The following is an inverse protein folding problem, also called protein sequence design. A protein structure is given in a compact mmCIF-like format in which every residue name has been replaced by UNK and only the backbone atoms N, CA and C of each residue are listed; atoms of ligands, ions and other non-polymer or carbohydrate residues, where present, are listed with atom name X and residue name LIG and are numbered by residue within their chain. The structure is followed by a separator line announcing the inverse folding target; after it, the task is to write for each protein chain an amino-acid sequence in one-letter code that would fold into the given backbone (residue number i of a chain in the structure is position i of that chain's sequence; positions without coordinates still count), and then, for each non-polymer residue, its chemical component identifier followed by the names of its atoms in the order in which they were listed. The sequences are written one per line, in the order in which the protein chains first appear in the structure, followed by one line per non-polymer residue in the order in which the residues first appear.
data_IF_769392717902
#
_entry.id   IF_769392717902
#
_cell.length_a   1.000
_cell.length_b   1.000
_cell.length_c   1.000
_cell.angle_alpha   90.00
_cell.angle_beta   90.00
_cell.angle_gamma   90.00
#
_symmetry.space_group_name_H-M   'P 1'
#
loop_
_entity.id
_entity.type
_entity.pdbx_description
1 polymer ?
#
# COMPACT_ATOMS: atom_id res chain seq x y z
N UNK A 1 9.07 23.54 5.11
CA UNK A 1 8.07 23.42 6.60
C UNK A 1 9.54 23.46 7.63
N UNK A 2 9.15 23.76 8.51
CA UNK A 2 9.50 23.66 9.96
C UNK A 2 9.34 22.17 10.40
N UNK A 3 10.03 21.43 10.51
CA UNK A 3 10.22 19.70 10.63
C UNK A 3 9.85 19.62 12.22
N UNK A 4 9.09 19.39 12.11
CA UNK A 4 8.19 18.73 13.54
C UNK A 4 8.93 17.75 14.26
N UNK A 5 9.42 17.60 15.55
CA UNK A 5 10.14 16.43 15.94
C UNK A 5 9.32 15.04 16.03
N UNK A 6 10.12 14.00 15.67
CA UNK A 6 9.46 13.09 15.38
C UNK A 6 8.33 12.75 16.86
N UNK A 7 9.05 12.84 17.78
CA UNK A 7 8.34 13.23 18.86
C UNK A 7 7.08 13.62 19.63
N UNK A 8 6.69 14.99 18.67
CA UNK A 8 5.61 15.36 18.56
C UNK A 8 4.65 15.04 17.46
N UNK A 9 5.50 14.92 16.86
CA UNK A 9 4.00 13.67 15.32
C UNK A 9 3.93 12.54 15.91
N UNK A 10 4.28 11.63 16.68
CA UNK A 10 4.22 10.30 17.05
C UNK A 10 2.93 10.70 18.36
N UNK A 11 3.31 11.40 18.92
CA UNK A 11 2.34 11.65 20.37
C UNK A 11 0.78 12.60 19.72
N UNK A 12 1.00 13.17 18.65
CA UNK A 12 -0.46 13.83 17.99
C UNK A 12 -1.21 12.67 17.43
N UNK A 13 -0.42 11.89 16.35
CA UNK A 13 -1.42 11.52 15.38
C UNK A 13 -1.61 9.87 15.43
N UNK A 14 -0.49 9.37 16.33
CA UNK A 14 -0.28 7.67 16.34
C UNK A 14 -2.30 7.26 17.68
N UNK A 15 -2.03 6.79 16.74
CA UNK A 15 -3.55 5.65 17.00
C UNK A 15 -3.30 4.14 16.57
N UNK A 16 -3.82 3.92 17.51
CA UNK A 16 -4.14 2.35 17.57
C UNK A 16 -5.22 1.65 18.56
N UNK A 17 -6.60 1.57 17.97
CA UNK A 17 -7.78 1.17 17.74
C UNK A 17 -7.60 -0.29 17.90
N UNK A 18 -9.00 -1.13 18.23
CA UNK A 18 -9.50 -2.13 18.43
C UNK A 18 -9.28 -2.93 16.79
N UNK A 19 -9.83 -2.50 15.97
CA UNK A 19 -9.54 -2.80 14.60
C UNK A 19 -8.67 -2.09 13.47
N UNK A 20 -8.03 -1.18 14.08
CA UNK A 20 -6.95 0.48 13.19
C UNK A 20 -6.10 0.81 13.82
N UNK A 21 -5.45 0.93 12.88
CA UNK A 21 -4.12 1.47 13.31
C UNK A 21 -3.98 2.56 12.31
N UNK A 22 -3.47 3.82 13.08
CA UNK A 22 -2.37 5.00 12.43
C UNK A 22 -1.10 5.62 12.86
N UNK A 23 0.04 5.15 12.08
CA UNK A 23 1.22 5.21 12.23
C UNK A 23 1.55 6.64 11.52
N UNK A 24 2.15 7.63 11.93
CA UNK A 24 3.36 8.47 11.25
C UNK A 24 4.66 7.94 10.69
N UNK A 25 5.41 8.07 9.67
CA UNK A 25 6.61 7.21 9.19
C UNK A 25 7.42 7.48 10.03
N UNK A 26 7.43 8.50 10.52
CA UNK A 26 8.62 8.70 12.00
C UNK A 26 8.26 7.78 13.52
N UNK A 27 7.18 6.95 13.51
CA UNK A 27 6.96 6.14 14.22
C UNK A 27 7.54 5.00 13.84
N UNK A 28 8.12 4.69 13.06
CA UNK A 28 8.58 3.18 12.69
C UNK A 28 10.08 3.34 12.66
N UNK A 29 10.50 2.21 13.66
CA UNK A 29 12.28 2.04 13.69
C UNK A 29 12.33 1.54 12.31
N UNK A 30 13.57 2.29 11.87
CA UNK A 30 14.33 1.18 10.79
C UNK A 30 14.59 -0.11 10.98
N UNK A 31 14.29 -1.12 10.22
CA UNK A 31 14.81 -2.44 10.10
C UNK A 31 15.81 -3.06 9.05
N UNK A 32 16.27 -4.20 9.43
CA UNK A 32 17.12 -4.79 8.69
C UNK A 32 16.10 -6.02 7.45
N UNK A 33 15.93 -6.42 6.61
CA UNK A 33 15.53 -7.46 6.06
C UNK A 33 15.91 -8.45 5.33
N UNK A 34 15.78 -9.31 5.69
CA UNK A 34 16.91 -10.69 5.09
C UNK A 34 16.76 -10.72 3.36
N UNK A 35 17.95 -10.27 2.73
CA UNK A 35 17.66 -10.11 1.19
C UNK A 35 18.07 -8.73 1.04
N UNK A 36 17.67 -7.81 2.03
CA UNK A 36 17.72 -6.56 1.39
C UNK A 36 18.99 -5.63 2.15
N UNK A 37 20.21 -6.27 1.82
CA UNK A 37 22.03 -5.43 2.05
C UNK A 37 22.01 -4.19 1.95
N UNK A 38 22.10 -3.54 2.99
CA UNK A 38 22.11 -2.07 2.84
C UNK A 38 20.82 -1.17 2.84
N UNK A 39 20.20 -1.77 2.90
CA UNK A 39 18.19 -0.70 2.76
C UNK A 39 18.25 -0.83 4.25
N UNK A 40 16.94 0.60 4.27
CA UNK A 40 16.93 0.43 5.45
C UNK A 40 15.07 0.30 5.05
N UNK A 41 14.03 -0.40 5.57
CA UNK A 41 13.18 -0.83 5.62
C UNK A 41 12.04 -0.61 7.09
N UNK A 42 10.85 -0.14 6.69
CA UNK A 42 9.86 0.02 8.07
C UNK A 42 8.69 -0.58 8.00
N UNK A 43 8.58 -1.42 8.73
CA UNK A 43 7.76 -2.56 8.90
C UNK A 43 5.89 -1.83 8.86
N UNK A 44 5.55 -1.52 8.43
CA UNK A 44 4.61 -0.71 8.15
C UNK A 44 2.97 -1.43 9.04
N UNK A 45 2.68 -3.00 8.40
CA UNK A 45 1.95 -3.91 8.95
C UNK A 45 2.78 -5.13 8.71
N UNK A 46 2.24 -6.39 9.73
CA UNK A 46 2.22 -7.83 9.84
C UNK A 46 0.88 -8.27 10.42
N UNK A 47 1.31 -9.49 11.10
CA UNK A 47 0.06 -10.11 11.33
C UNK A 47 0.53 -10.29 12.67
N UNK A 48 1.67 -9.43 13.48
CA UNK A 48 1.57 -9.00 15.05
C UNK A 48 0.78 -8.04 15.08
N UNK A 49 0.12 -7.10 13.83
CA UNK A 49 -1.40 -5.89 14.24
C UNK A 49 -2.32 -6.49 13.98
N UNK A 50 -2.42 -7.62 13.50
CA UNK A 50 -3.72 -8.60 12.99
C UNK A 50 -4.26 -8.84 11.26
N UNK A 51 -2.70 -8.00 10.68
CA UNK A 51 -3.23 -8.17 9.22
C UNK A 51 -2.61 -9.66 8.92
N UNK A 52 -4.00 -10.12 7.67
CA UNK A 52 -3.12 -10.99 7.15
C UNK A 52 -1.77 -10.85 6.13
N UNK A 53 -1.60 -9.85 5.91
CA UNK A 53 -0.66 -9.31 4.96
C UNK A 53 0.90 -8.67 5.56
N UNK A 54 1.93 -8.71 4.77
CA UNK A 54 3.00 -7.73 5.50
C UNK A 54 3.17 -7.10 4.38
N UNK A 55 2.94 -5.07 5.02
CA UNK A 55 3.49 -3.94 3.93
C UNK A 55 5.08 -3.33 4.63
N UNK A 56 5.40 -2.76 3.60
CA UNK A 56 6.80 -2.62 4.10
C UNK A 56 7.44 -1.14 3.29
N UNK A 57 7.74 -0.23 3.95
CA UNK A 57 8.07 1.24 2.92
C UNK A 57 9.80 0.56 3.14
N UNK A 58 10.60 0.43 2.08
CA UNK A 58 11.86 0.08 2.11
C UNK A 58 12.51 1.50 1.39
N UNK A 59 13.83 1.63 1.91
CA UNK A 59 14.68 2.37 1.19
C UNK A 59 16.13 2.16 0.78
N UNK A 60 15.83 2.00 -0.55
CA UNK A 60 17.01 0.94 -1.22
C UNK A 60 18.44 2.30 -1.93
N UNK A 61 19.44 2.13 -1.21
CA UNK A 61 20.65 2.51 -1.83
C UNK A 61 20.85 2.44 -3.01
N UNK A 62 21.85 3.63 -3.57
CA UNK A 62 22.53 3.38 -4.92
C UNK A 62 23.20 2.35 -4.93
N UNK A 63 23.03 1.87 -6.02
CA UNK A 63 23.79 0.67 -6.41
C UNK A 63 23.91 -0.65 -5.74
N UNK A 64 22.65 -0.56 -5.22
CA UNK A 64 22.04 -1.55 -3.91
C UNK A 64 21.12 -2.73 -4.95
N UNK A 65 21.01 -3.97 -4.27
CA UNK A 65 19.79 -4.55 -4.59
C UNK A 65 19.58 -5.28 -3.35
N UNK A 66 17.96 -5.85 -3.75
CA UNK A 66 17.22 -6.31 -2.44
C UNK A 66 16.10 -7.13 -3.14
N UNK A 67 15.54 -8.20 -2.15
CA UNK A 67 14.65 -8.89 -3.20
C UNK A 67 14.33 -10.46 -1.91
N UNK A 68 13.56 -10.80 -2.33
CA UNK A 68 13.60 -12.31 -1.88
C UNK A 68 13.52 -13.60 -3.28
N UNK A 69 14.11 -14.93 -2.35
CA UNK A 69 13.93 -15.83 -3.37
C UNK A 69 12.23 -16.49 -3.45
N UNK A 70 12.11 -17.51 -4.35
CA UNK A 70 11.29 -18.19 -4.89
C UNK A 70 10.57 -18.35 -3.84
N UNK A 71 9.01 -18.22 -3.27
CA UNK A 71 8.44 -18.97 -2.43
C UNK A 71 7.08 -19.12 -2.51
N UNK A 72 6.52 -20.58 -2.93
CA UNK A 72 5.59 -21.16 -3.46
C UNK A 72 3.70 -20.83 -2.57
N UNK A 73 4.05 -19.86 -1.93
CA UNK A 73 2.63 -19.22 -0.99
C UNK A 73 2.30 -18.22 -1.19
N UNK A 74 3.95 -17.13 -1.02
CA UNK A 74 4.01 -15.44 -1.39
C UNK A 74 3.74 -14.66 -2.23
N UNK A 75 3.21 -13.87 -2.43
CA UNK A 75 3.25 -13.10 -3.74
C UNK A 75 3.51 -11.65 -3.34
N UNK A 76 4.00 -10.67 -4.22
CA UNK A 76 4.55 -9.28 -3.52
C UNK A 76 4.05 -8.93 -4.43
N UNK A 77 3.40 -7.46 -4.09
CA UNK A 77 3.08 -6.26 -4.88
C UNK A 77 3.84 -4.99 -4.73
N UNK A 78 4.03 -4.68 -5.53
CA UNK A 78 5.15 -3.24 -5.61
C UNK A 78 4.83 -2.04 -6.35
N UNK A 79 4.94 -1.38 -5.53
CA UNK A 79 4.10 0.36 -5.74
C UNK A 79 6.10 0.89 -5.76
N UNK A 80 6.61 1.73 -6.92
CA UNK A 80 7.86 2.88 -6.27
C UNK A 80 7.37 4.10 -6.50
N UNK A 81 7.28 4.65 -5.01
CA UNK A 81 7.74 6.12 -4.90
C UNK A 81 8.01 7.00 -5.23
N UNK A 82 9.82 6.38 -5.36
CA UNK A 82 10.73 7.99 -5.51
C UNK A 82 11.82 6.66 -6.45
N UNK A 83 12.37 7.47 -6.73
CA UNK A 83 14.11 7.33 -7.60
C UNK A 83 13.78 6.38 -8.89
N UNK A 84 14.73 5.46 -9.15
CA UNK A 84 14.21 4.45 -9.97
C UNK A 84 15.20 3.13 -9.70
N UNK A 85 14.24 1.86 -10.44
CA UNK A 85 15.31 0.18 -10.52
C UNK A 85 14.59 -0.01 -11.35
N UNK A 86 15.40 -1.27 -11.36
CA UNK A 86 14.96 -2.73 -12.56
C UNK A 86 14.82 -3.57 -11.11
N UNK A 87 13.30 -4.08 -11.99
CA UNK A 87 12.38 -5.36 -11.69
C UNK A 87 13.46 -6.74 -12.01
N UNK A 88 13.53 -7.37 -11.65
CA UNK A 88 14.23 -8.96 -11.94
C UNK A 88 13.54 -9.75 -11.52
N UNK A 89 12.84 -10.45 -12.17
CA UNK A 89 11.69 -12.08 -12.41
C UNK A 89 12.36 -13.03 -12.83
N UNK A 90 11.49 -13.95 -13.18
CA UNK A 90 11.90 -15.50 -14.09
C UNK A 90 11.37 -14.82 -15.43
N UNK A 91 11.24 -13.37 -15.66
CA UNK A 91 10.62 -13.37 -16.85
C UNK A 91 11.72 -11.71 -17.24
N UNK A 92 11.32 -10.71 -18.86
CA UNK A 92 12.04 -9.84 -19.05
C UNK A 92 12.39 -8.87 -17.94
N UNK A 93 13.41 -8.47 -17.59
CA UNK A 93 13.65 -7.31 -16.67
C UNK A 93 12.54 -6.28 -17.16
N UNK A 94 12.42 -5.44 -16.10
CA UNK A 94 11.95 -4.00 -16.40
C UNK A 94 12.58 -3.11 -15.19
N UNK A 95 12.42 -1.86 -16.33
CA UNK A 95 12.87 -0.21 -15.67
C UNK A 95 11.43 -0.10 -15.14
N UNK A 96 11.46 0.36 -14.04
CA UNK A 96 10.78 0.81 -13.02
C UNK A 96 10.97 2.75 -13.17
N UNK A 97 9.92 3.32 -12.58
CA UNK A 97 10.17 4.91 -12.87
C UNK A 97 8.94 4.96 -11.75
N UNK A 98 8.66 6.36 -10.88
CA UNK A 98 7.85 6.67 -10.11
C UNK A 98 6.27 6.20 -10.12
N UNK A 99 5.72 5.60 -9.73
CA UNK A 99 4.63 5.50 -10.55
C UNK A 99 4.29 3.95 -11.25
N UNK A 100 5.30 3.23 -11.37
CA UNK A 100 5.58 2.03 -11.37
C UNK A 100 4.98 0.81 -10.43
N UNK A 101 4.27 0.12 -11.03
CA UNK A 101 3.84 -1.03 -10.05
C UNK A 101 3.35 -2.27 -10.82
N UNK A 102 3.12 -3.41 -9.60
CA UNK A 102 2.88 -4.83 -10.41
C UNK A 102 2.84 -5.64 -8.83
N UNK A 103 2.62 -6.77 -9.37
CA UNK A 103 1.75 -8.33 -8.65
C UNK A 103 3.27 -9.12 -9.30
N UNK A 104 4.39 -9.71 -8.47
CA UNK A 104 4.77 -10.84 -8.81
C UNK A 104 3.94 -12.20 -7.70
N UNK A 105 3.76 -13.38 -8.77
CA UNK A 105 3.26 -14.05 -8.46
C UNK A 105 3.92 -15.12 -7.50
N UNK A 106 3.12 -15.69 -6.65
CA UNK A 106 3.98 -16.72 -5.80
C UNK A 106 5.06 -17.65 -6.75
N UNK A 107 5.39 -18.56 -6.16
CA UNK A 107 6.82 -18.97 -6.41
C UNK A 107 7.66 -18.52 -7.50
N UNK A 108 7.33 -16.88 -8.03
CA UNK A 108 8.66 -16.36 -8.66
C UNK A 108 9.42 -15.57 -7.51
N UNK A 109 10.77 -15.37 -7.54
CA UNK A 109 11.93 -14.92 -7.09
C UNK A 109 11.72 -13.50 -7.63
N UNK A 110 12.06 -12.20 -6.93
CA UNK A 110 12.01 -11.00 -7.06
C UNK A 110 13.12 -10.18 -6.33
N UNK A 111 13.55 -9.65 -7.70
CA UNK A 111 14.94 -8.76 -7.40
C UNK A 111 14.75 -7.20 -7.62
N UNK A 112 15.27 -6.56 -6.96
CA UNK A 112 15.09 -5.11 -7.39
C UNK A 112 16.71 -4.27 -7.46
N UNK A 113 16.90 -4.02 -8.17
CA UNK A 113 17.98 -3.52 -8.44
C UNK A 113 18.54 -1.82 -8.69
N UNK A 114 18.87 -1.62 -7.96
CA UNK A 114 19.02 0.28 -8.28
C UNK A 114 20.62 1.22 -8.54
N UNK A 115 20.52 2.25 -9.44
CA UNK A 115 21.77 2.98 -9.74
C UNK A 115 21.59 4.25 -8.79
N UNK A 116 20.32 5.29 -8.62
CA UNK A 116 20.10 6.10 -8.15
C UNK A 116 20.03 6.20 -6.94
N UNK A 117 19.44 5.55 -6.34
CA UNK A 117 18.62 4.96 -4.98
C UNK A 117 17.21 5.25 -5.64
N UNK A 118 15.90 3.91 -4.63
CA UNK A 118 14.46 4.38 -4.72
C UNK A 118 13.74 4.14 -3.11
N UNK A 119 12.69 4.56 -3.50
CA UNK A 119 11.59 4.34 -2.29
C UNK A 119 10.99 3.49 -2.93
N UNK A 120 10.29 2.13 -1.88
CA UNK A 120 9.22 1.31 -2.78
C UNK A 120 8.31 0.82 -1.60
N UNK A 121 7.28 0.85 -1.92
CA UNK A 121 6.50 0.44 -0.81
C UNK A 121 5.80 -0.91 -1.18
N UNK A 122 5.97 -2.14 -0.46
CA UNK A 122 6.22 -3.47 -1.07
C UNK A 122 4.87 -4.29 -0.04
N UNK A 123 3.88 -4.81 -0.92
CA UNK A 123 2.98 -5.79 0.41
C UNK A 123 3.27 -6.87 -0.21
N UNK A 124 3.41 -7.99 0.77
CA UNK A 124 3.33 -9.50 0.94
C UNK A 124 2.27 -9.90 1.39
N UNK A 125 1.83 -10.71 0.74
CA UNK A 125 0.77 -12.02 1.45
C UNK A 125 0.35 -13.56 0.72
N UNK A 126 -0.15 -14.17 1.19
CA UNK A 126 -0.13 -15.58 1.42
C UNK A 126 -1.03 -15.51 0.19
N UNK A 127 -0.72 -16.26 -1.03
CA UNK A 127 -1.94 -16.28 -1.97
C UNK A 127 -2.61 -17.21 -1.79
N UNK A 128 -4.13 -17.21 -2.03
CA UNK A 128 -5.06 -17.95 -1.48
C UNK A 128 -5.86 -18.76 -3.13
N UNK A 129 -5.39 -20.10 -3.01
CA UNK A 129 -6.08 -20.90 -4.65
C UNK A 129 -7.71 -20.93 -4.77
N UNK A 130 -7.72 -20.32 -5.27
CA UNK A 130 -9.42 -21.26 -5.52
C UNK A 130 -9.61 -22.29 -6.79
N UNK A 131 -10.96 -22.99 -7.07
CA UNK A 131 -10.99 -24.05 -8.02
C UNK A 131 -10.53 -23.65 -8.89
N UNK A 132 -11.03 -22.14 -9.51
CA UNK A 132 -10.72 -22.24 -10.74
C UNK A 132 -9.59 -21.16 -11.21
N UNK A 133 -9.04 -20.62 -10.18
CA UNK A 133 -7.82 -20.06 -10.15
C UNK A 133 -6.88 -20.66 -9.10
N UNK A 134 -6.00 -21.62 -9.36
CA UNK A 134 -5.07 -22.61 -8.24
C UNK A 134 -3.70 -21.75 -8.44
N UNK A 135 -3.49 -21.16 -9.07
CA UNK A 135 -1.89 -19.79 -9.36
C UNK A 135 -2.14 -18.54 -9.14
N UNK A 136 -1.33 -17.98 -8.73
CA UNK A 136 -1.53 -16.78 -8.72
C UNK A 136 -0.84 -15.76 -9.84
N UNK A 137 -1.43 -14.85 -10.53
CA UNK A 137 -1.17 -14.34 -11.64
C UNK A 137 -0.02 -12.49 -11.86
N UNK A 138 0.98 -12.45 -12.48
CA UNK A 138 1.85 -11.62 -13.03
C UNK A 138 0.79 -10.45 -13.22
N UNK A 139 1.10 -9.21 -12.81
CA UNK A 139 0.55 -8.26 -13.38
C UNK A 139 1.22 -7.11 -12.59
N UNK A 140 1.59 -5.90 -14.18
CA UNK A 140 2.37 -4.75 -14.09
C UNK A 140 1.48 -3.71 -14.90
N UNK A 141 2.40 -2.28 -14.50
CA UNK A 141 1.68 -1.45 -15.04
C UNK A 141 2.85 0.05 -14.30
N UNK A 142 1.64 1.05 -15.09
CA UNK A 142 2.43 2.47 -14.48
C UNK A 142 1.22 3.22 -14.41
N UNK A 143 0.83 3.97 -13.56
CA UNK A 143 -0.17 4.66 -12.98
C UNK A 143 -1.18 5.81 -13.74
N UNK A 144 -0.07 6.39 -14.59
CA UNK A 144 -0.30 7.22 -15.32
C UNK A 144 -0.98 6.61 -16.74
N UNK A 145 -1.24 5.28 -16.54
CA UNK A 145 -2.01 5.17 -17.95
C UNK A 145 -3.12 3.75 -17.07
N UNK A 146 -3.47 4.11 -15.68
CA UNK A 146 -4.83 3.48 -14.91
C UNK A 146 -5.85 4.74 -15.30
N UNK A 147 -6.74 4.37 -16.02
CA UNK A 147 -7.89 5.71 -15.87
C UNK A 147 -8.27 6.16 -14.46
N UNK A 148 -8.54 7.14 -14.71
CA UNK A 148 -8.96 7.84 -13.24
C UNK A 148 -10.56 7.69 -13.43
N UNK A 149 -11.15 7.07 -12.80
CA UNK A 149 -12.68 6.80 -13.32
C UNK A 149 -13.01 7.93 -12.26
N UNK A 150 -14.46 7.58 -12.07
CA UNK A 150 -15.20 8.78 -11.54
C UNK A 150 -16.01 8.34 -10.53
N UNK A 151 -15.73 8.15 -8.79
CA UNK A 151 -16.04 7.51 -7.56
C UNK A 151 -17.93 8.11 -7.47
N UNK A 152 -18.57 7.20 -6.89
CA UNK A 152 -19.72 7.48 -6.68
C UNK A 152 -20.52 8.48 -7.08
N UNK A 153 -20.48 8.97 -8.39
CA UNK A 153 -20.85 9.98 -8.82
C UNK A 153 -20.26 10.81 -8.90
N UNK A 154 -19.52 11.96 -8.13
CA UNK A 154 -18.90 12.47 -7.97
C UNK A 154 -17.44 12.48 -8.42
N UNK A 155 -17.66 13.72 -9.53
CA UNK A 155 -16.33 13.77 -10.03
C UNK A 155 -15.32 14.45 -9.93
N UNK A 156 -15.45 14.93 -8.67
CA UNK A 156 -14.23 15.46 -7.67
C UNK A 156 -13.36 13.92 -6.67
N UNK A 157 -13.89 13.07 -7.10
CA UNK A 157 -13.34 11.53 -6.83
C UNK A 157 -13.65 10.60 -7.19
N UNK A 158 -12.14 10.41 -7.91
CA UNK A 158 -11.62 9.62 -8.56
C UNK A 158 -10.58 8.16 -7.96
N UNK A 159 -11.03 6.89 -8.92
CA UNK A 159 -10.54 5.77 -8.31
C UNK A 159 -9.68 5.44 -9.25
N UNK A 160 -8.34 4.94 -9.48
CA UNK A 160 -7.69 4.30 -10.30
C UNK A 160 -7.29 2.48 -9.76
N UNK A 161 -7.72 1.74 -10.48
CA UNK A 161 -7.81 0.30 -10.18
C UNK A 161 -6.86 -0.26 -10.94
N UNK A 162 -5.32 -0.56 -9.76
CA UNK A 162 -4.37 -0.66 -10.58
C UNK A 162 -4.01 -2.45 -10.29
N UNK A 163 -4.40 -3.25 -9.61
CA UNK A 163 -4.82 -4.79 -9.88
C UNK A 163 -6.50 -4.76 -10.46
N UNK A 164 -6.90 -5.49 -11.92
CA UNK A 164 -7.52 -5.46 -12.53
C UNK A 164 -8.74 -6.55 -11.26
N UNK A 165 -10.02 -5.54 -11.55
CA UNK A 165 -11.09 -6.72 -10.67
C UNK A 165 -11.41 -8.10 -11.21
N UNK A 166 -10.59 -9.09 -11.13
CA UNK A 166 -10.83 -10.52 -11.37
C UNK A 166 -10.60 -11.53 -10.57
N UNK A 167 -11.46 -12.28 -10.52
CA UNK A 167 -11.86 -13.39 -10.13
C UNK A 167 -10.08 -14.07 -9.71
N UNK A 168 -9.17 -14.09 -10.87
CA UNK A 168 -7.78 -14.56 -10.64
C UNK A 168 -6.84 -14.03 -9.36
N UNK A 169 -7.22 -12.72 -9.49
CA UNK A 169 -6.04 -12.20 -8.22
C UNK A 169 -7.71 -12.30 -6.45
N UNK A 170 -6.64 -12.28 -5.69
CA UNK A 170 -7.13 -12.50 -4.56
C UNK A 170 -6.92 -11.10 -3.61
N UNK A 171 -6.39 -10.13 -4.06
CA UNK A 171 -6.46 -8.72 -3.96
C UNK A 171 -6.75 -7.83 -4.68
N UNK A 172 -6.62 -6.53 -4.30
CA UNK A 172 -6.83 -5.54 -5.36
C UNK A 172 -6.15 -4.31 -4.77
N UNK A 173 -5.50 -3.47 -5.29
CA UNK A 173 -5.42 -2.56 -4.96
C UNK A 173 -4.98 -1.31 -6.01
N UNK A 174 -5.56 -0.38 -5.41
CA UNK A 174 -6.28 1.19 -5.83
C UNK A 174 -5.74 2.32 -5.13
N UNK A 175 -5.91 3.35 -6.13
CA UNK A 175 -5.28 4.95 -5.60
C UNK A 175 -6.66 5.76 -5.63
N UNK A 176 -6.85 6.42 -4.64
CA UNK A 176 -8.02 7.20 -4.49
C UNK A 176 -7.39 8.73 -4.67
N UNK A 177 -7.87 9.26 -5.37
CA UNK A 177 -8.02 10.96 -5.33
C UNK A 177 -8.95 11.68 -5.09
N UNK A 178 -9.57 12.64 -4.20
CA UNK A 178 -9.94 13.17 -3.56
C UNK A 178 -9.40 14.73 -3.96
N UNK A 179 -10.71 16.02 -4.32
CA UNK A 179 -9.98 17.04 -4.27
C UNK A 179 -10.23 17.94 -2.98
N UNK A 180 -9.56 18.93 -2.81
CA UNK A 180 -10.11 19.55 -1.47
C UNK A 180 -11.55 19.96 -1.26
N UNK A 181 -12.17 19.17 0.17
CA UNK A 181 -13.44 19.52 0.42
C UNK A 181 -13.78 17.86 -0.04
N UNK A 182 -13.63 16.82 -0.84
CA UNK A 182 -14.61 16.28 -1.00
C UNK A 182 -13.74 14.97 -0.30
N UNK A 183 -14.49 13.86 -0.39
CA UNK A 183 -14.06 12.51 0.48
C UNK A 183 -15.41 11.34 0.18
N UNK A 184 -15.18 10.34 1.07
CA UNK A 184 -16.14 9.13 0.93
C UNK A 184 -17.59 9.79 1.57
N UNK A 185 -18.53 9.28 0.68
CA UNK A 185 -19.73 9.87 1.17
C UNK A 185 -20.59 9.06 2.16
N UNK A 186 -20.14 8.54 2.62
CA UNK A 186 -20.80 7.53 3.60
C UNK A 186 -19.97 6.77 4.44
N UNK A 187 -19.79 6.09 5.92
CA UNK A 187 -19.08 5.70 6.82
C UNK A 187 -19.00 4.37 6.47
N UNK A 188 -18.12 3.38 5.73
CA UNK A 188 -18.20 2.61 4.95
C UNK A 188 -18.06 1.43 5.79
N UNK A 189 -18.13 0.21 5.98
CA UNK A 189 -17.75 -0.78 6.34
C UNK A 189 -18.35 -2.69 6.14
N UNK A 190 -16.91 -2.90 5.70
CA UNK A 190 -16.86 -4.47 5.38
C UNK A 190 -15.78 -5.17 5.83
N UNK A 191 -16.06 -6.54 5.50
CA UNK A 191 -15.07 -7.63 5.56
C UNK A 191 -14.03 -7.69 5.12
N UNK A 192 -13.75 -6.88 3.90
CA UNK A 192 -12.00 -6.77 3.98
C UNK A 192 -11.83 -6.06 4.72
N UNK A 193 -10.29 -6.44 4.92
CA UNK A 193 -9.27 -5.60 5.47
C UNK A 193 -8.57 -4.51 4.39
N UNK A 194 -7.56 -3.57 5.10
CA UNK A 194 -6.87 -2.26 4.39
C UNK A 194 -5.54 -2.86 4.84
N UNK A 195 -4.70 -2.48 4.35
CA UNK A 195 -3.64 -1.38 4.08
C UNK A 195 -3.08 -0.50 3.45
N UNK A 196 -3.26 1.11 3.93
CA UNK A 196 -3.20 2.44 2.66
C UNK A 196 -2.27 2.78 3.36
N UNK A 197 -1.41 3.34 2.57
CA UNK A 197 -0.60 4.40 2.56
C UNK A 197 -0.37 5.75 1.85
N UNK A 198 -0.46 6.58 2.23
CA UNK A 198 -0.84 7.77 2.00
C UNK A 198 0.36 8.67 1.11
N UNK A 199 -0.19 9.01 0.07
CA UNK A 199 0.76 9.25 -1.56
C UNK A 199 0.90 10.93 -1.38
N UNK A 200 -0.14 11.79 -1.32
CA UNK A 200 -0.07 13.24 -0.95
C UNK A 200 -0.98 13.84 -0.29
N UNK A 201 -0.90 15.16 -0.32
CA UNK A 201 -2.15 15.70 0.75
C UNK A 201 -2.13 15.60 1.63
N UNK A 202 -3.34 15.82 2.64
CA UNK A 202 -3.75 15.44 3.88
C UNK A 202 -5.00 15.62 4.34
N UNK A 203 -5.98 14.90 4.78
CA UNK A 203 -7.70 14.98 5.30
C UNK A 203 -7.66 14.28 6.50
N UNK A 204 -8.52 14.25 7.27
CA UNK A 204 -9.09 13.58 8.53
C UNK A 204 -9.99 12.18 7.88
N UNK A 205 -9.27 10.84 8.73
CA UNK A 205 -9.49 9.90 8.10
C UNK A 205 -10.68 9.34 9.56
N UNK A 206 -11.97 9.05 9.39
CA UNK A 206 -12.32 8.34 10.33
C UNK A 206 -12.39 6.98 10.34
N UNK A 207 -12.07 6.18 11.66
CA UNK A 207 -11.24 4.98 12.12
C UNK A 207 -12.47 4.97 13.40
N UNK A 208 -13.40 3.89 13.28
CA UNK A 208 -14.10 3.08 14.24
C UNK A 208 -15.13 4.09 14.90
N UNK A 209 -14.81 5.23 15.69
CA UNK A 209 -15.35 5.76 16.38
C UNK A 209 -14.44 7.58 16.63
N UNK A 210 -13.60 7.67 15.63
CA UNK A 210 -12.97 8.80 15.69
C UNK A 210 -12.49 9.78 14.48
N UNK A 211 -12.23 10.74 14.14
CA UNK A 211 -11.71 11.01 13.08
C UNK A 211 -10.71 11.80 13.84
N UNK A 212 -9.30 11.38 12.44
CA UNK A 212 -7.45 11.43 12.95
C UNK A 212 -7.33 12.24 12.07
N UNK A 213 -6.58 13.42 11.99
CA UNK A 213 -5.72 13.77 10.66
C UNK A 213 -4.63 13.16 10.07
N UNK A 214 -4.86 13.04 8.95
CA UNK A 214 -3.71 11.97 7.97
C UNK A 214 -2.97 13.09 6.77
N UNK A 215 -1.66 12.73 6.53
CA UNK A 215 -0.73 13.46 5.81
C UNK A 215 0.27 12.59 4.68
N UNK A 216 0.63 13.02 3.82
CA UNK A 216 1.59 12.00 2.87
C UNK A 216 2.75 11.51 4.15
N UNK A 217 2.95 10.34 3.47
CA UNK A 217 3.89 9.05 4.57
C UNK A 217 3.18 8.35 5.23
N UNK A 218 1.72 8.74 5.91
CA UNK A 218 1.16 8.05 7.07
C UNK A 218 0.55 6.10 6.34
N UNK A 219 0.79 5.65 7.43
CA UNK A 219 0.04 4.56 7.08
C UNK A 219 -1.21 3.93 8.21
N UNK A 220 -2.08 3.64 7.31
CA UNK A 220 -3.34 2.76 8.03
C UNK A 220 -3.36 1.61 8.03
N UNK A 221 -3.74 1.01 8.74
CA UNK A 221 -4.09 -0.50 8.65
C UNK A 221 -6.14 -0.60 9.20
N UNK A 222 -7.04 -1.09 8.56
CA UNK A 222 -8.28 -1.18 8.82
C UNK A 222 -8.47 -2.90 9.01
N UNK A 223 -8.90 -3.54 9.62
CA UNK A 223 -8.98 -4.94 10.09
C UNK A 223 -10.56 -5.49 9.34
N UNK A 224 -10.98 -5.90 9.51
CA UNK A 224 -12.26 -7.24 9.37
C UNK A 224 -13.22 -5.86 10.27
N UNK A 225 -14.74 -5.40 8.86
CA UNK A 225 -15.32 -4.29 10.00
C UNK A 225 -15.02 -3.02 10.22
N UNK A 226 -13.98 -2.66 10.09
CA UNK A 226 -13.66 -1.27 10.71
C UNK A 226 -14.55 -0.15 10.33
N UNK A 227 -15.49 0.66 10.98
CA UNK A 227 -15.65 1.81 10.28
C UNK A 227 -15.06 2.89 9.79
N UNK A 228 -15.23 3.54 8.81
CA UNK A 228 -13.97 4.32 7.84
C UNK A 228 -14.84 4.66 7.26
N UNK A 229 -14.38 6.25 6.73
CA UNK A 229 -14.25 7.10 6.05
C UNK A 229 -13.63 8.39 6.05
N UNK A 230 -13.62 9.16 4.82
CA UNK A 230 -12.39 9.71 4.91
C UNK A 230 -12.55 11.35 4.00
N UNK A 231 -12.39 12.64 4.13
CA UNK A 231 -12.55 13.89 3.97
C UNK A 231 -11.20 14.21 3.88
N UNK A 232 -10.48 15.19 2.17
CA UNK A 232 -9.87 15.52 2.22
C UNK A 232 -10.02 17.52 2.59
N UNK A 233 -9.07 17.65 2.94
CA UNK A 233 -8.84 18.87 4.04
C UNK A 233 -7.95 20.04 3.70
N UNK A 234 -6.65 19.48 2.81
CA UNK A 234 -5.64 20.17 2.41
C UNK A 234 -5.97 21.07 1.45
N UNK A 235 -5.11 21.94 0.84
CA UNK A 235 -5.14 22.85 -0.32
C UNK A 235 -5.02 22.24 -1.71
N UNK A 236 -4.48 21.29 -1.64
CA UNK A 236 -4.22 20.26 -2.68
C UNK A 236 -4.63 18.80 -2.63
N UNK A 237 -5.44 17.83 -3.58
CA UNK A 237 -5.71 16.72 -3.94
C UNK A 237 -5.19 15.72 -2.93
N UNK A 238 -5.80 14.82 -2.17
CA UNK A 238 -5.46 14.09 -1.14
C UNK A 238 -5.64 12.76 -2.38
N UNK A 239 -4.05 11.84 -2.01
CA UNK A 239 -4.05 11.03 -2.85
C UNK A 239 -3.50 9.42 -1.74
N UNK A 240 -4.07 8.44 -1.59
CA UNK A 240 -3.55 7.51 -0.91
C UNK A 240 -4.03 6.32 -1.74
N UNK A 241 -2.89 4.91 -1.65
CA UNK A 241 -2.86 3.71 -2.12
C UNK A 241 -3.55 2.40 -1.00
N UNK A 242 -4.33 2.07 -1.09
CA UNK A 242 -5.02 1.24 -0.76
C UNK A 242 -4.99 -0.62 -0.95
N UNK A 243 -4.28 -1.43 -0.08
CA UNK A 243 -4.78 -3.31 -0.66
C UNK A 243 -5.87 -3.10 0.20
N UNK A 244 -7.23 -3.97 -0.64
CA UNK A 244 -7.83 -5.12 0.46
C UNK A 244 -7.69 -6.31 -0.42
N UNK A 245 -8.21 -7.30 0.69
CA UNK A 245 -7.92 -9.03 0.12
C UNK A 245 -9.64 -9.07 0.07
N UNK A 246 -9.67 -9.80 -1.24
CA UNK A 246 -11.06 -9.99 -2.28
C UNK A 246 -11.30 -11.24 -2.97
N UNK A 247 -12.43 -11.57 -3.69
CA UNK A 247 -12.71 -12.51 -4.53
C UNK A 247 -12.30 -13.99 -3.68
N UNK A 248 -12.17 -14.20 -2.27
CA UNK A 248 -12.16 -15.31 -1.49
C UNK A 248 -12.60 -14.88 -0.24
N UNK A 249 -13.19 -16.48 0.09
CA UNK A 249 -14.13 -16.88 1.44
C UNK A 249 -13.41 -16.45 2.60
N UNK A 250 -13.81 -15.13 3.23
CA UNK A 250 -13.13 -15.04 4.57
C UNK A 250 -13.65 -15.53 5.88
N UNK A 251 -12.76 -16.37 6.05
CA UNK A 251 -13.00 -17.48 7.59
C UNK A 251 -13.79 -16.30 8.88
N UNK A 252 -14.62 -16.29 9.13
CA UNK A 252 -14.76 -15.84 10.18
C UNK A 252 -15.09 -16.48 11.57
#
# INVERSE_FOLDING_TARGET
MPMRSPQQTVHSRTFLGRRSALFPLEGYPPSRLPGWPGAEAFVLASPALGAGFVQILVDLPAGQRGGWAADDQLQTFYYLLDGAAQLETQSTPRDLTPGSFGLVPAAAAVTFSTHPGCRLLLLRKRYEPSADHPESRAHHGHESQVPRETWADNPASKLQTLIPDDPAFDLAVNIFTFEPGCGLPIVETHVMEHGLYYLQGRGLYYLEDRWIEVEADDFIYMGPYCPQSFIATGPTPSRYLYYKNVNREIMI
#
